data_IF_164032511291
#
_entry.id   IF_164032511291
#
_cell.length_a   1.000
_cell.length_b   1.000
_cell.length_c   1.000
_cell.angle_alpha   90.00
_cell.angle_beta   90.00
_cell.angle_gamma   90.00
#
_symmetry.space_group_name_H-M   'P 1'
#
loop_
_entity.id
_entity.type
_entity.pdbx_description
1 polymer ?
#
# COMPACT_ATOMS: atom_id res chain seq x y z
N UNK A 1 -31.16 -31.81 -8.40
CA UNK A 1 -31.37 -31.97 -7.02
C UNK A 1 -31.29 -31.13 -6.10
N UNK A 2 -32.26 -30.64 -5.43
CA UNK A 2 -32.55 -29.88 -4.82
C UNK A 2 -32.59 -30.65 -3.39
N UNK A 3 -32.00 -30.75 -2.41
CA UNK A 3 -31.54 -31.07 -1.19
C UNK A 3 -31.76 -30.26 0.31
N UNK A 4 -32.45 -29.98 0.67
CA UNK A 4 -32.67 -28.83 2.09
C UNK A 4 -31.32 -28.96 2.86
N UNK A 5 -31.15 -27.34 2.48
CA UNK A 5 -30.03 -27.06 3.46
C UNK A 5 -30.19 -26.93 5.04
N UNK A 6 -30.82 -27.71 5.49
CA UNK A 6 -31.47 -27.35 7.21
C UNK A 6 -29.90 -27.45 8.41
N UNK A 7 -28.96 -28.37 7.86
CA UNK A 7 -27.64 -28.39 8.82
C UNK A 7 -26.51 -27.84 8.23
N UNK A 8 -26.48 -26.86 7.12
CA UNK A 8 -25.59 -26.85 6.17
C UNK A 8 -24.78 -25.14 7.02
N UNK A 9 -26.27 -24.91 7.24
CA UNK A 9 -25.88 -23.29 8.32
C UNK A 9 -24.57 -23.59 9.60
N UNK A 10 -25.11 -24.71 10.15
CA UNK A 10 -24.47 -24.95 11.62
C UNK A 10 -23.18 -25.56 11.65
N UNK A 11 -23.20 -26.57 10.26
CA UNK A 11 -22.10 -26.99 10.00
C UNK A 11 -20.79 -25.56 9.60
N UNK A 12 -21.23 -24.84 8.58
CA UNK A 12 -20.34 -23.59 8.15
C UNK A 12 -20.32 -22.99 9.59
N UNK A 13 -20.83 -22.48 10.45
CA UNK A 13 -20.27 -21.43 11.31
C UNK A 13 -19.38 -22.37 11.88
N UNK A 14 -19.69 -23.42 12.63
CA UNK A 14 -18.74 -24.55 13.48
C UNK A 14 -17.32 -24.43 12.95
N UNK A 15 -17.29 -24.83 11.23
CA UNK A 15 -16.65 -24.42 10.55
C UNK A 15 -15.50 -23.30 10.72
N UNK A 16 -16.40 -22.12 10.22
CA UNK A 16 -15.78 -20.63 11.01
C UNK A 16 -14.91 -20.39 12.23
N UNK A 17 -15.46 -21.40 12.89
CA UNK A 17 -15.34 -21.40 14.55
C UNK A 17 -13.60 -21.77 14.63
N UNK A 18 -13.78 -22.67 14.50
CA UNK A 18 -12.34 -23.81 13.40
C UNK A 18 -11.05 -23.10 12.66
N UNK A 19 -11.99 -22.31 11.65
CA UNK A 19 -11.22 -20.83 10.69
C UNK A 19 -10.61 -20.14 12.01
N UNK A 20 -11.23 -19.93 12.65
CA UNK A 20 -10.81 -18.83 13.62
C UNK A 20 -9.62 -19.24 14.51
N UNK A 21 -10.38 -20.28 15.04
CA UNK A 21 -9.04 -21.32 16.23
C UNK A 21 -8.02 -21.69 15.11
N UNK A 22 -7.68 -22.03 14.22
CA UNK A 22 -6.78 -22.51 13.30
C UNK A 22 -5.77 -21.27 13.20
N UNK A 23 -6.41 -19.90 12.70
CA UNK A 23 -5.64 -19.05 12.72
C UNK A 23 -5.40 -18.26 14.30
N UNK A 24 -5.82 -18.37 15.40
CA UNK A 24 -5.31 -17.62 16.47
C UNK A 24 -4.38 -18.53 16.87
N UNK A 25 -4.21 -20.17 16.84
CA UNK A 25 -3.37 -21.17 17.38
C UNK A 25 -2.15 -21.37 16.37
N UNK A 26 -2.25 -20.70 14.80
CA UNK A 26 -1.04 -20.06 14.34
C UNK A 26 -0.38 -19.29 14.45
N UNK A 27 -0.88 -18.04 15.30
CA UNK A 27 -0.84 -16.59 15.31
C UNK A 27 -0.15 -16.80 16.89
N UNK A 28 -0.62 -17.14 17.82
CA UNK A 28 0.20 -17.65 18.82
C UNK A 28 1.76 -18.34 18.81
N UNK A 29 1.16 -19.56 17.90
CA UNK A 29 2.40 -20.38 17.54
C UNK A 29 4.01 -19.65 16.93
N UNK A 30 3.37 -18.69 15.83
CA UNK A 30 3.84 -17.92 15.23
C UNK A 30 4.59 -16.60 15.70
N UNK A 31 3.93 -15.84 16.72
CA UNK A 31 4.48 -14.52 17.26
C UNK A 31 6.20 -14.60 17.96
N UNK A 32 5.94 -16.02 18.79
CA UNK A 32 7.20 -16.07 19.00
C UNK A 32 8.60 -15.96 18.24
N UNK A 33 8.34 -16.10 17.03
CA UNK A 33 9.51 -16.33 16.08
C UNK A 33 9.27 -15.17 14.68
N UNK A 34 8.17 -14.50 14.73
CA UNK A 34 8.27 -13.81 13.69
C UNK A 34 7.32 -12.75 14.09
N UNK A 35 6.93 -12.27 15.62
CA UNK A 35 6.69 -10.93 16.10
C UNK A 35 5.53 -10.18 15.01
N UNK A 36 5.76 -9.17 14.36
CA UNK A 36 4.28 -8.45 13.98
C UNK A 36 4.20 -9.17 12.73
N UNK A 37 4.76 -9.86 11.50
CA UNK A 37 4.34 -10.82 10.73
C UNK A 37 3.61 -12.03 11.19
N UNK A 38 3.69 -12.52 12.41
CA UNK A 38 2.87 -13.54 12.69
C UNK A 38 1.57 -13.65 12.68
N UNK A 39 0.72 -12.73 12.42
CA UNK A 39 -0.67 -12.58 11.93
C UNK A 39 -1.29 -12.85 10.62
N UNK A 40 -0.04 -11.98 9.71
CA UNK A 40 -0.26 -12.48 8.02
C UNK A 40 -0.19 -13.67 7.71
N UNK A 41 1.07 -14.62 8.06
CA UNK A 41 1.32 -16.16 8.60
C UNK A 41 0.28 -16.87 9.15
N UNK A 42 -0.14 -16.47 9.84
CA UNK A 42 -1.16 -17.41 10.35
C UNK A 42 -2.50 -17.31 9.74
N UNK A 43 -2.76 -16.06 8.75
CA UNK A 43 -3.84 -16.01 8.39
C UNK A 43 -3.49 -17.11 6.68
N UNK A 44 -2.38 -17.11 6.40
CA UNK A 44 -1.86 -17.65 5.19
C UNK A 44 -1.85 -19.37 5.84
N UNK A 45 -1.41 -19.67 6.51
CA UNK A 45 -1.23 -20.82 7.02
C UNK A 45 -2.43 -21.55 6.97
N UNK A 46 -3.46 -21.13 8.33
CA UNK A 46 -4.87 -21.33 8.42
C UNK A 46 -5.72 -20.96 6.96
N UNK A 47 -5.75 -20.49 5.84
CA UNK A 47 -5.84 -20.97 4.41
C UNK A 47 -5.86 -22.17 3.89
N UNK A 48 -4.33 -22.11 3.98
CA UNK A 48 -3.78 -23.40 3.71
C UNK A 48 -4.25 -25.16 4.30
N UNK A 49 -4.20 -25.09 5.65
CA UNK A 49 -4.68 -26.17 6.32
C UNK A 49 -6.23 -26.17 6.36
N UNK A 50 -7.07 -25.27 5.67
CA UNK A 50 -8.39 -25.26 5.72
C UNK A 50 -8.63 -25.69 4.07
N UNK A 51 -7.94 -25.20 3.26
CA UNK A 51 -7.50 -25.80 1.95
C UNK A 51 -7.60 -27.44 2.18
N UNK A 52 -6.18 -27.98 2.70
CA UNK A 52 -5.91 -29.18 2.62
C UNK A 52 -6.72 -30.13 3.50
N UNK A 53 -7.54 -29.09 4.55
CA UNK A 53 -8.54 -30.25 5.15
C UNK A 53 -10.09 -30.92 4.01
N UNK A 54 -9.91 -29.65 4.04
CA UNK A 54 -11.32 -29.93 2.44
C UNK A 54 -10.68 -30.66 1.36
N UNK A 55 -9.72 -30.98 1.40
CA UNK A 55 -9.00 -31.83 0.02
C UNK A 55 -9.04 -32.99 0.23
N UNK A 56 -8.69 -33.58 1.81
CA UNK A 56 -8.15 -34.67 2.03
C UNK A 56 -9.83 -35.16 2.81
N UNK A 57 -10.98 -34.21 3.08
CA UNK A 57 -12.23 -34.75 3.13
C UNK A 57 -12.91 -35.18 1.84
N UNK A 58 -12.23 -34.62 1.07
CA UNK A 58 -13.16 -35.51 -0.13
C UNK A 58 -12.61 -36.54 -0.76
N UNK A 59 -11.26 -36.48 -0.13
CA UNK A 59 -10.68 -37.70 -0.89
C UNK A 59 -10.59 -38.91 -0.35
N UNK A 60 -11.34 -38.80 1.43
CA UNK A 60 -11.13 -39.65 2.01
C UNK A 60 -12.94 -40.18 2.35
N UNK A 61 -13.66 -39.56 1.33
CA UNK A 61 -15.34 -39.55 1.62
C UNK A 61 -15.31 -39.12 2.71
N UNK A 62 -14.69 -38.80 3.85
CA UNK A 62 -15.17 -38.63 5.45
C UNK A 62 -16.62 -37.95 5.27
N UNK A 63 -17.64 -38.38 5.52
CA UNK A 63 -18.89 -36.93 5.49
C UNK A 63 -18.77 -36.55 6.76
N UNK A 64 -17.79 -35.42 7.37
CA UNK A 64 -17.84 -34.86 8.36
C UNK A 64 -18.53 -33.41 7.99
N UNK A 65 -18.36 -32.74 6.99
CA UNK A 65 -18.68 -31.21 6.63
C UNK A 65 -20.28 -31.76 6.38
N UNK A 66 -20.97 -30.66 5.93
CA UNK A 66 -22.53 -30.94 5.48
C UNK A 66 -21.92 -30.27 3.33
N UNK A 67 -22.63 -30.70 2.94
CA UNK A 67 -22.44 -30.61 0.94
C UNK A 67 -22.28 -29.18 1.02
N UNK A 68 -23.15 -28.37 1.60
CA UNK A 68 -22.60 -26.92 1.47
C UNK A 68 -21.68 -26.20 1.95
N UNK A 69 -21.51 -26.83 2.98
CA UNK A 69 -19.89 -26.26 3.48
C UNK A 69 -18.47 -26.70 2.90
N UNK A 70 -18.67 -27.81 2.10
CA UNK A 70 -17.92 -28.33 1.25
C UNK A 70 -17.66 -27.52 0.26
N UNK A 71 -18.63 -27.48 -0.29
CA UNK A 71 -18.90 -26.26 -1.74
C UNK A 71 -18.71 -25.37 -1.62
N UNK A 72 -18.60 -24.45 -0.89
CA UNK A 72 -18.53 -23.13 -0.38
C UNK A 72 -16.82 -23.19 -0.01
N UNK A 73 -16.00 -23.60 0.90
CA UNK A 73 -15.02 -23.84 0.80
C UNK A 73 -13.89 -24.48 -0.20
N UNK A 74 -14.34 -24.74 -1.22
CA UNK A 74 -13.47 -25.91 -2.37
C UNK A 74 -13.96 -24.53 -3.60
N UNK A 75 -14.88 -23.96 -3.58
CA UNK A 75 -15.04 -23.02 -3.99
C UNK A 75 -14.52 -20.99 -3.98
N UNK A 76 -14.68 -20.90 -2.49
CA UNK A 76 -13.97 -19.64 -2.31
C UNK A 76 -12.37 -19.66 -1.82
N UNK A 77 -12.10 -20.63 -1.38
CA UNK A 77 -10.60 -20.71 -0.60
C UNK A 77 -9.51 -20.58 -1.84
N UNK A 78 -9.74 -21.11 -3.03
CA UNK A 78 -8.65 -20.89 -4.01
C UNK A 78 -8.35 -18.82 -4.52
N UNK A 79 -9.21 -18.57 -4.52
CA UNK A 79 -9.60 -17.18 -4.68
C UNK A 79 -9.02 -16.11 -3.63
N UNK A 80 -9.16 -16.78 -2.21
CA UNK A 80 -8.75 -16.35 -1.14
C UNK A 80 -7.30 -16.41 -0.93
N UNK A 81 -6.80 -17.80 -1.10
CA UNK A 81 -5.45 -17.61 -1.37
C UNK A 81 -4.69 -17.30 -2.17
N UNK A 82 -5.48 -16.99 -3.70
CA UNK A 82 -4.65 -16.21 -4.07
C UNK A 82 -4.39 -14.48 -3.78
N UNK A 83 -5.94 -13.94 -3.19
CA UNK A 83 -5.51 -13.01 -2.08
C UNK A 83 -4.70 -12.82 -1.13
N UNK A 84 -4.22 -14.00 -0.45
CA UNK A 84 -3.60 -14.03 0.64
C UNK A 84 -2.07 -14.16 0.00
N UNK A 85 -1.99 -14.89 -1.58
CA UNK A 85 -0.27 -14.99 -1.80
C UNK A 85 -0.35 -13.43 -2.02
N UNK A 86 -0.68 -12.77 -2.60
CA UNK A 86 -0.50 -11.14 -2.68
C UNK A 86 -0.03 -10.38 -1.76
N UNK A 87 -1.23 -9.98 -1.14
CA UNK A 87 -1.38 -9.13 -0.30
C UNK A 87 -0.57 -9.63 1.31
N UNK A 88 -0.48 -10.97 1.71
CA UNK A 88 0.34 -10.97 2.45
C UNK A 88 2.02 -11.02 1.90
N UNK A 89 2.53 -11.28 0.72
CA UNK A 89 3.29 -11.24 0.30
C UNK A 89 4.16 -9.41 0.80
N UNK A 90 3.35 -8.80 0.04
CA UNK A 90 3.20 -7.43 -0.08
C UNK A 90 3.74 -6.87 1.44
N UNK A 91 2.50 -7.51 2.46
CA UNK A 91 2.78 -6.81 3.84
C UNK A 91 3.74 -7.51 4.61
N UNK A 92 4.35 -8.49 4.44
CA UNK A 92 5.84 -9.34 4.51
C UNK A 92 6.98 -8.71 4.08
N UNK A 93 6.90 -7.72 3.00
CA UNK A 93 7.54 -7.01 2.57
C UNK A 93 8.64 -7.90 1.62
N UNK A 94 8.16 -9.89 1.39
CA UNK A 94 8.57 -10.33 0.34
C UNK A 94 8.91 -10.00 -0.98
N UNK A 95 7.78 -9.23 -1.55
CA UNK A 95 7.53 -9.09 -2.45
C UNK A 95 6.47 -7.88 -2.90
N UNK A 96 7.49 -6.59 -3.61
CA UNK A 96 6.66 -5.16 -4.17
C UNK A 96 5.56 -5.12 -4.95
N UNK A 97 4.89 -4.44 -4.89
CA UNK A 97 3.24 -4.48 -6.05
C UNK A 97 3.78 -5.13 -6.86
N UNK A 98 4.73 -4.54 -7.65
CA UNK A 98 4.17 -5.22 -8.77
C UNK A 98 4.69 -6.95 -9.02
N UNK A 99 5.46 -6.98 -8.33
CA UNK A 99 5.89 -8.36 -7.73
C UNK A 99 5.18 -9.47 -7.46
N UNK A 100 4.25 -8.72 -6.20
CA UNK A 100 2.74 -9.48 -6.17
C UNK A 100 1.99 -9.30 -6.83
N UNK A 101 1.98 -8.82 -8.21
CA UNK A 101 0.70 -8.43 -9.12
C UNK A 101 1.47 -9.44 -10.08
N UNK A 102 2.51 -10.25 -10.27
CA UNK A 102 3.20 -10.92 -10.93
C UNK A 102 3.17 -12.50 -10.27
N UNK A 103 3.27 -12.62 -9.07
CA UNK A 103 2.84 -14.05 -8.43
C UNK A 103 1.26 -13.89 -7.99
N UNK A 104 0.17 -13.05 -8.04
CA UNK A 104 -0.91 -13.31 -8.52
C UNK A 104 -1.42 -14.19 -9.89
N UNK A 105 -0.98 -13.66 -10.93
CA UNK A 105 -0.49 -13.74 -11.89
C UNK A 105 -0.29 -15.05 -12.58
N UNK A 106 0.65 -15.07 -11.71
CA UNK A 106 0.87 -16.97 -11.74
C UNK A 106 -0.15 -17.93 -11.20
N UNK A 107 0.05 -17.41 -10.00
CA UNK A 107 -1.23 -18.45 -9.28
C UNK A 107 -2.55 -18.53 -10.01
N UNK A 108 -2.79 -17.29 -10.16
CA UNK A 108 -4.51 -17.46 -11.26
C UNK A 108 -4.16 -18.15 -12.40
N UNK A 109 -2.88 -18.47 -13.21
CA UNK A 109 -2.43 -19.77 -14.28
C UNK A 109 -2.33 -21.06 -13.75
N UNK A 110 -1.84 -21.58 -12.76
CA UNK A 110 -1.76 -22.52 -12.27
C UNK A 110 -2.92 -22.83 -11.59
N UNK A 111 -3.37 -22.14 -11.09
CA UNK A 111 -5.76 -22.65 -10.54
C UNK A 111 -6.31 -22.99 -11.92
N UNK A 112 -6.05 -22.03 -13.06
CA UNK A 112 -6.77 -22.50 -13.83
C UNK A 112 -6.07 -23.78 -14.93
N UNK A 113 -5.10 -24.40 -14.76
CA UNK A 113 -4.44 -25.67 -14.96
C UNK A 113 -4.89 -27.10 -14.39
N UNK A 114 -5.10 -26.19 -13.06
CA UNK A 114 -5.46 -27.12 -12.05
C UNK A 114 -7.41 -27.73 -12.45
N UNK A 115 -7.95 -26.73 -12.52
CA UNK A 115 -9.17 -26.49 -12.69
C UNK A 115 -9.28 -27.16 -14.35
N UNK A 116 -8.27 -27.78 -14.94
CA UNK A 116 -8.27 -27.94 -16.70
C UNK A 116 -8.97 -27.02 -17.25
N UNK A 117 -9.01 -25.54 -16.91
CA UNK A 117 -9.74 -24.80 -17.67
C UNK A 117 -8.89 -23.62 -18.70
N UNK A 118 -7.80 -24.23 -18.42
CA UNK A 118 -6.32 -23.00 -19.45
C UNK A 118 -6.24 -23.51 -20.89
N UNK A 119 -6.93 -22.61 -21.62
CA UNK A 119 -6.51 -22.95 -22.85
C UNK A 119 -5.77 -21.65 -23.77
N UNK A 120 -4.58 -21.73 -24.97
CA UNK A 120 -4.20 -20.94 -25.15
C UNK A 120 -5.03 -19.97 -26.17
N UNK A 121 -6.63 -20.10 -26.20
CA UNK A 121 -7.84 -19.05 -26.40
C UNK A 121 -8.07 -17.93 -25.02
N UNK A 122 -7.79 -18.82 -24.09
CA UNK A 122 -8.06 -17.86 -22.61
C UNK A 122 -6.89 -17.05 -22.54
N UNK A 123 -5.92 -17.89 -22.68
CA UNK A 123 -4.44 -17.21 -22.42
C UNK A 123 -4.35 -15.83 -23.40
N UNK A 124 -4.71 -16.10 -24.68
CA UNK A 124 -4.27 -14.96 -26.12
C UNK A 124 -5.35 -13.96 -25.55
N UNK A 125 -6.90 -14.52 -25.10
CA UNK A 125 -7.97 -13.25 -24.64
C UNK A 125 -7.58 -12.31 -23.48
N UNK A 126 -6.91 -13.33 -22.42
CA UNK A 126 -6.30 -12.55 -21.61
C UNK A 126 -5.29 -11.57 -21.53
N UNK A 127 -4.44 -12.15 -22.26
CA UNK A 127 -3.26 -11.28 -22.64
C UNK A 127 -3.75 -10.26 -23.59
N UNK A 128 -4.45 -10.26 -24.26
CA UNK A 128 -5.11 -9.20 -25.04
C UNK A 128 -5.42 -8.04 -24.65
N UNK A 129 -6.65 -8.59 -23.28
CA UNK A 129 -7.45 -7.38 -22.30
C UNK A 129 -6.58 -7.20 -21.85
N UNK A 130 -5.92 -7.29 -21.48
CA UNK A 130 -4.50 -6.96 -20.11
C UNK A 130 -3.68 -5.51 -20.83
N UNK A 131 -3.46 -5.99 -21.80
CA UNK A 131 -2.36 -5.52 -23.03
C UNK A 131 -3.26 -3.90 -23.01
N UNK A 132 -4.51 -4.14 -23.66
CA UNK A 132 -4.81 -3.08 -24.07
C UNK A 132 -5.41 -2.05 -22.90
N UNK A 133 -5.79 -2.64 -21.64
CA UNK A 133 -6.19 -1.70 -20.26
C UNK A 133 -4.16 -1.04 -19.91
N UNK A 134 -3.56 -1.91 -19.75
CA UNK A 134 -2.15 -1.48 -20.10
C UNK A 134 -1.69 -0.19 -21.01
N UNK A 135 -2.16 -0.04 -22.04
CA UNK A 135 -1.40 0.74 -22.98
C UNK A 135 -2.79 2.40 -22.71
N UNK A 136 -3.65 1.69 -22.65
CA UNK A 136 -4.53 3.18 -21.98
C UNK A 136 -4.22 3.32 -20.50
N UNK A 137 -3.87 2.98 -19.87
CA UNK A 137 -3.37 3.46 -18.83
C UNK A 137 -1.97 4.16 -19.19
N UNK A 138 -0.53 3.34 -19.71
CA UNK A 138 0.22 3.95 -20.18
C UNK A 138 -0.04 5.51 -21.22
N UNK A 139 -0.86 5.34 -21.86
CA UNK A 139 -1.28 6.96 -22.49
C UNK A 139 -1.40 7.99 -22.18
N UNK A 140 -2.47 7.48 -20.36
CA UNK A 140 -2.47 8.92 -19.67
C UNK A 140 -1.42 9.32 -18.81
N UNK A 141 -0.59 8.21 -18.60
CA UNK A 141 0.53 8.44 -17.88
C UNK A 141 1.30 9.49 -18.53
N UNK A 142 1.37 9.40 -20.27
CA UNK A 142 2.32 10.32 -20.95
C UNK A 142 1.46 11.29 -21.01
N UNK A 143 0.12 11.60 -21.25
CA UNK A 143 -0.44 13.20 -20.98
C UNK A 143 -0.17 13.45 -20.14
N UNK A 144 -0.72 13.20 -18.79
CA UNK A 144 -0.24 13.39 -17.67
C UNK A 144 0.60 13.84 -17.04
N UNK A 145 1.89 13.41 -17.64
CA UNK A 145 3.57 13.95 -17.49
C UNK A 145 3.47 14.68 -18.14
N UNK A 146 2.88 15.02 -19.77
CA UNK A 146 3.54 16.21 -20.30
C UNK A 146 2.61 17.70 -19.70
N UNK A 147 1.46 17.37 -19.08
CA UNK A 147 0.41 18.07 -18.46
C UNK A 147 1.56 18.85 -16.95
N UNK A 148 1.39 17.99 -16.41
CA UNK A 148 3.06 18.32 -15.22
C UNK A 148 3.62 18.72 -15.55
N UNK A 149 4.87 18.56 -16.24
CA UNK A 149 6.04 19.13 -17.32
C UNK A 149 5.58 20.74 -17.30
N UNK A 150 4.34 20.84 -17.95
CA UNK A 150 4.36 22.17 -18.48
C UNK A 150 3.50 22.92 -17.56
N UNK A 151 2.90 22.32 -16.91
CA UNK A 151 2.00 23.00 -15.62
C UNK A 151 3.20 23.45 -14.18
N UNK A 152 4.29 22.24 -13.99
CA UNK A 152 5.57 23.17 -13.04
C UNK A 152 6.21 24.32 -13.61
N UNK A 153 6.58 23.80 -15.34
CA UNK A 153 7.15 25.06 -16.12
C UNK A 153 6.64 26.21 -16.31
N UNK A 154 5.32 26.48 -16.05
CA UNK A 154 4.53 27.76 -15.99
C UNK A 154 4.03 28.27 -14.41
N UNK A 155 5.05 27.64 -13.58
CA UNK A 155 4.51 27.95 -12.28
C UNK A 155 3.00 27.75 -11.43
N UNK A 156 2.34 27.02 -12.34
CA UNK A 156 0.93 26.48 -11.83
C UNK A 156 0.94 26.51 -10.56
N UNK A 157 2.31 25.63 -9.72
CA UNK A 157 1.64 24.46 -8.82
C UNK A 157 1.75 25.68 -7.44
N UNK A 158 2.55 26.79 -8.09
CA UNK A 158 2.56 28.04 -6.98
C UNK A 158 1.53 28.72 -6.90
N UNK A 159 0.79 28.88 -7.86
CA UNK A 159 -1.01 29.26 -8.36
C UNK A 159 -1.90 28.49 -7.98
N UNK A 160 -1.87 26.96 -7.48
CA UNK A 160 -2.77 26.03 -6.78
C UNK A 160 -2.75 26.21 -4.98
N UNK A 161 -1.08 26.35 -5.16
CA UNK A 161 -1.04 26.39 -3.39
C UNK A 161 -1.70 27.99 -3.06
N UNK A 162 -1.32 29.03 -3.43
CA UNK A 162 -1.99 30.04 -2.95
C UNK A 162 -3.60 30.28 -3.21
N UNK A 163 -4.26 29.46 -4.23
CA UNK A 163 -5.72 29.32 -4.01
C UNK A 163 -6.04 28.67 -2.91
N UNK A 164 -5.62 27.37 -3.02
CA UNK A 164 -5.82 26.63 -1.91
C UNK A 164 -5.73 26.76 -0.29
N UNK A 165 -4.20 27.69 0.09
CA UNK A 165 -4.00 27.87 1.26
C UNK A 165 -4.97 29.24 1.46
N UNK A 166 -5.25 29.82 0.69
CA UNK A 166 -6.15 31.16 0.72
C UNK A 166 -7.63 30.63 1.01
N UNK A 167 -8.03 29.40 1.04
CA UNK A 167 -9.45 29.03 1.92
C UNK A 167 -9.19 28.90 3.07
N UNK A 168 -10.63 29.59 3.57
CA UNK A 168 -10.69 29.94 5.13
C UNK A 168 -10.61 28.30 5.66
N UNK A 169 -10.12 27.84 6.78
CA UNK A 169 -10.14 27.13 7.48
C UNK A 169 -8.94 26.22 7.63
N UNK A 170 -7.78 26.84 7.64
CA UNK A 170 -6.51 26.55 7.46
C UNK A 170 -5.97 24.89 6.82
N UNK A 171 -6.00 23.95 7.58
CA UNK A 171 -5.63 22.30 7.42
C UNK A 171 -7.11 21.95 7.19
N UNK A 172 -7.93 21.93 7.74
CA UNK A 172 -9.06 21.53 7.83
C UNK A 172 -10.24 21.81 6.56
N UNK A 173 -9.63 23.38 6.42
CA UNK A 173 -10.67 23.91 4.87
C UNK A 173 -10.10 22.84 3.69
N UNK A 174 -8.75 22.70 3.70
CA UNK A 174 -7.86 22.30 2.87
C UNK A 174 -8.73 20.93 2.32
N UNK A 175 -8.54 19.76 3.51
CA UNK A 175 -8.78 18.72 3.56
C UNK A 175 -10.69 18.40 2.91
N UNK A 176 -11.34 19.17 3.56
CA UNK A 176 -12.50 19.42 3.27
C UNK A 176 -13.07 19.47 1.91
N UNK A 177 -12.45 20.92 0.92
CA UNK A 177 -12.13 20.94 0.39
C UNK A 177 -11.59 20.59 -1.18
N UNK A 178 -10.50 19.39 -1.09
CA UNK A 178 -9.91 18.95 -1.62
C UNK A 178 -10.89 17.25 -1.71
N UNK A 179 -10.79 17.06 -0.50
CA UNK A 179 -11.89 15.66 -0.53
C UNK A 179 -13.22 15.65 -1.74
N UNK A 180 -13.94 17.13 -0.88
CA UNK A 180 -15.25 16.91 -2.19
C UNK A 180 -14.17 17.07 -3.62
N UNK A 181 -13.96 17.85 -3.67
CA UNK A 181 -13.38 17.83 -5.27
C UNK A 181 -13.01 16.61 -6.01
N UNK A 182 -11.96 15.91 -5.47
CA UNK A 182 -11.44 14.55 -5.58
C UNK A 182 -13.09 13.16 -5.42
N UNK A 183 -13.65 13.88 -5.06
CA UNK A 183 -14.83 13.09 -5.08
C UNK A 183 -15.65 13.28 -6.15
N UNK A 184 -15.74 14.48 -6.30
CA UNK A 184 -16.58 14.79 -7.66
C UNK A 184 -15.70 14.34 -9.15
N UNK A 185 -14.20 14.62 -8.97
CA UNK A 185 -13.92 14.17 -9.76
C UNK A 185 -13.81 12.37 -10.30
N UNK A 186 -13.79 11.62 -9.41
CA UNK A 186 -13.75 10.42 -9.32
C UNK A 186 -14.97 10.43 -9.54
N UNK A 187 -16.25 10.54 -10.13
CA UNK A 187 -17.08 10.28 -10.65
C UNK A 187 -16.69 9.73 -12.25
N UNK A 188 -15.79 10.61 -13.13
CA UNK A 188 -15.67 11.17 -14.48
C UNK A 188 -14.24 10.16 -14.86
N UNK A 189 -13.11 10.26 -13.70
CA UNK A 189 -11.92 9.77 -13.93
C UNK A 189 -11.78 8.32 -13.25
N UNK A 190 -11.22 7.50 -13.53
CA UNK A 190 -10.53 5.92 -12.83
C UNK A 190 -9.38 6.34 -12.12
N UNK A 191 -8.84 5.54 -11.06
CA UNK A 191 -8.41 6.10 -9.97
C UNK A 191 -6.59 6.15 -10.44
N UNK A 192 -6.33 5.27 -10.77
CA UNK A 192 -5.18 5.71 -12.11
C UNK A 192 -4.91 7.23 -12.24
N UNK A 193 -5.57 7.22 -13.41
CA UNK A 193 -5.62 8.50 -13.86
C UNK A 193 -5.82 10.05 -12.72
N UNK A 194 -6.57 9.59 -12.15
CA UNK A 194 -7.35 10.86 -11.23
C UNK A 194 -5.97 11.20 -10.36
N UNK A 195 -4.96 9.91 -9.81
CA UNK A 195 -3.99 9.75 -8.87
C UNK A 195 -2.54 10.67 -9.83
N UNK A 196 -2.39 10.67 -10.89
CA UNK A 196 -1.72 10.87 -11.84
C UNK A 196 -2.06 12.26 -12.19
N UNK A 197 -2.98 13.10 -12.05
CA UNK A 197 -3.33 14.33 -12.57
C UNK A 197 -3.58 15.12 -11.33
N UNK A 198 -3.80 14.69 -10.13
CA UNK A 198 -4.69 15.72 -8.65
C UNK A 198 -3.20 15.45 -7.78
N UNK A 199 -2.50 14.24 -7.67
CA UNK A 199 -1.69 13.98 -6.57
C UNK A 199 -0.45 15.67 -6.87
N UNK A 200 0.06 15.11 -7.66
CA UNK A 200 1.43 16.57 -8.37
C UNK A 200 0.46 17.77 -8.06
N UNK A 201 -0.54 18.24 -8.28
CA UNK A 201 -0.84 19.04 -7.93
C UNK A 201 -1.75 19.50 -6.88
N UNK A 202 -1.94 18.57 -5.45
CA UNK A 202 -2.36 18.91 -4.31
C UNK A 202 -1.33 18.58 -3.10
N UNK A 203 0.01 18.10 -3.64
CA UNK A 203 0.93 17.45 -2.52
C UNK A 203 1.56 18.81 -2.15
N UNK A 204 2.17 19.83 -3.60
CA UNK A 204 2.42 20.85 -2.92
C UNK A 204 1.82 21.86 -1.97
N UNK A 205 0.45 21.79 -2.45
CA UNK A 205 -0.34 22.74 -1.10
C UNK A 205 -0.56 21.79 -0.19
N UNK A 206 -0.72 20.81 0.14
CA UNK A 206 -0.99 19.69 1.22
C UNK A 206 0.61 20.30 2.32
N UNK A 207 2.11 19.90 1.41
CA UNK A 207 3.25 20.53 2.25
C UNK A 207 3.56 21.65 3.15
N UNK A 208 2.89 22.54 2.35
CA UNK A 208 3.02 24.04 2.18
C UNK A 208 2.13 24.42 3.47
N UNK A 209 0.95 23.80 3.93
CA UNK A 209 -0.06 23.84 4.60
C UNK A 209 0.56 23.13 6.11
N UNK A 210 1.92 22.03 5.90
CA UNK A 210 2.40 21.17 7.08
C UNK A 210 1.30 19.94 7.35
N UNK A 211 0.66 19.55 6.49
CA UNK A 211 -0.05 18.25 6.46
C UNK A 211 0.50 17.42 6.47
N UNK A 212 0.26 15.86 7.05
CA UNK A 212 1.64 15.32 6.70
C UNK A 212 1.05 14.03 5.17
N UNK A 213 1.85 13.56 4.48
CA UNK A 213 1.58 13.44 2.92
C UNK A 213 0.91 11.82 3.14
N UNK A 214 1.47 11.07 4.22
CA UNK A 214 0.79 10.02 4.69
C UNK A 214 -0.80 9.84 4.74
N UNK A 215 -1.51 10.19 6.10
CA UNK A 215 -2.07 11.10 5.98
C UNK A 215 -3.00 11.43 5.55
N UNK A 216 -2.71 12.41 4.53
CA UNK A 216 -3.38 13.00 3.12
C UNK A 216 -3.68 12.05 2.08
N UNK A 217 -2.43 11.31 1.77
CA UNK A 217 -2.16 10.34 0.68
C UNK A 217 -3.50 8.67 0.91
N UNK A 218 -3.39 8.44 2.54
CA UNK A 218 -4.76 7.79 2.74
C UNK A 218 -6.03 8.58 2.66
N UNK A 219 -6.39 9.92 2.91
CA UNK A 219 -7.88 10.58 2.73
C UNK A 219 -7.87 10.27 1.05
N UNK A 220 -6.63 10.68 0.34
CA UNK A 220 -7.18 10.45 -1.12
C UNK A 220 -7.32 8.99 -1.87
N UNK A 221 -6.86 8.30 -1.16
CA UNK A 221 -6.78 6.35 -1.58
C UNK A 221 -8.11 5.81 -0.98
N UNK A 222 -8.63 6.43 0.21
CA UNK A 222 -10.34 6.14 0.64
C UNK A 222 -11.26 6.90 -0.29
N UNK A 223 -11.19 8.07 -0.58
CA UNK A 223 -12.03 8.97 -1.24
C UNK A 223 -11.98 8.40 -2.75
N UNK A 224 -10.83 8.39 -3.47
CA UNK A 224 -10.57 7.61 -4.56
C UNK A 224 -11.37 6.08 -4.84
N UNK A 225 -11.54 5.50 -4.26
CA UNK A 225 -11.75 4.17 -4.16
C UNK A 225 -13.17 4.11 -4.24
N UNK A 226 -13.98 5.48 -3.63
CA UNK A 226 -15.58 5.71 -4.03
C UNK A 226 -16.15 5.51 -5.41
N UNK A 227 -15.06 5.68 -6.86
CA UNK A 227 -15.00 5.44 -7.82
C UNK A 227 -16.01 4.41 -8.61
N UNK A 228 -15.03 2.68 -7.59
CA UNK A 228 -15.59 1.95 -7.80
C UNK A 228 -17.16 1.63 -8.17
N UNK A 229 -18.03 2.46 -7.11
CA UNK A 229 -19.73 2.25 -6.34
C UNK A 229 -20.64 3.45 -6.50
N UNK A 230 -20.17 3.67 -7.51
CA UNK A 230 -21.47 4.66 -8.16
C UNK A 230 -20.96 5.08 -9.54
N UNK A 231 -22.25 5.46 -10.43
CA UNK A 231 -21.88 5.93 -11.92
C UNK A 231 -21.41 6.89 -12.52
N UNK A 232 -21.15 7.20 -13.36
CA UNK A 232 -20.20 6.09 -14.89
C UNK A 232 -19.92 4.84 -14.39
N UNK A 233 -18.53 5.27 -13.87
CA UNK A 233 -17.65 4.50 -13.67
C UNK A 233 -17.05 3.01 -12.58
N UNK A 234 -18.76 3.26 -11.67
CA UNK A 234 -18.87 1.79 -11.01
C UNK A 234 -18.80 0.68 -11.73
N UNK A 235 -17.36 -0.37 -11.18
CA UNK A 235 -17.15 -1.01 -12.25
C UNK A 235 -17.90 -2.38 -11.40
N UNK A 236 -17.91 -2.33 -9.78
CA UNK A 236 -18.83 -3.32 -9.17
C UNK A 236 -20.36 -3.32 -9.23
N UNK A 237 -20.92 -2.19 -9.49
CA UNK A 237 -22.20 -2.36 -9.77
C UNK A 237 -22.63 -2.77 -11.29
N UNK A 238 -21.76 -2.84 -12.26
CA UNK A 238 -21.56 -3.38 -13.47
C UNK A 238 -21.30 -5.38 -13.24
N UNK A 239 -20.43 -5.23 -12.41
CA UNK A 239 -19.90 -6.81 -11.91
C UNK A 239 -21.42 -7.51 -11.60
N UNK A 240 -22.03 -6.47 -10.56
CA UNK A 240 -23.54 -7.12 -9.77
C UNK A 240 -24.18 -7.57 -11.17
N UNK A 241 -24.64 -6.35 -11.86
CA UNK A 241 -25.56 -6.50 -13.04
C UNK A 241 -24.95 -7.21 -13.83
N UNK A 242 -23.83 -8.35 -14.24
CA UNK A 242 -23.68 -9.09 -14.87
C UNK A 242 -24.41 -10.63 -14.34
N UNK A 243 -24.39 -10.87 -13.47
CA UNK A 243 -24.86 -11.90 -12.25
C UNK A 243 -25.97 -11.45 -11.76
N UNK A 244 -26.77 -10.67 -12.14
CA UNK A 244 -27.91 -10.02 -11.79
C UNK A 244 -29.20 -10.95 -12.56
N UNK A 245 -30.05 -11.40 -12.34
CA UNK A 245 -30.83 -12.24 -13.54
C UNK A 245 -31.40 -11.08 -14.40
N UNK A 246 -32.05 -11.20 -15.30
CA UNK A 246 -32.29 -10.90 -16.60
C UNK A 246 -33.67 -10.98 -16.79
N UNK A 247 -34.05 -12.19 -16.73
CA UNK A 247 -35.55 -12.57 -17.01
C UNK A 247 -36.17 -12.88 -15.64
N UNK A 248 -37.22 -12.80 -15.48
CA UNK A 248 -38.48 -13.05 -14.62
C UNK A 248 -38.52 -15.13 -14.38
N UNK A 249 -37.61 -15.29 -12.93
CA UNK A 249 -37.26 -16.72 -12.71
C UNK A 249 -38.29 -16.84 -11.79
N UNK A 250 -38.48 -17.98 -11.39
CA UNK A 250 -39.26 -18.53 -10.44
C UNK A 250 -38.19 -18.65 -9.14
N UNK A 251 -38.32 -18.19 -8.42
CA UNK A 251 -37.48 -18.50 -7.07
C UNK A 251 -37.67 -20.10 -6.66
N UNK A 252 -36.74 -20.90 -6.79
CA UNK A 252 -36.88 -22.19 -6.50
C UNK A 252 -37.03 -22.85 -4.75
N UNK A 253 -36.60 -21.74 -4.11
CA UNK A 253 -37.28 -21.53 -2.60
C UNK A 253 -38.74 -21.18 -2.18
N UNK A 254 -38.85 -20.20 -2.92
CA UNK A 254 -40.24 -19.92 -2.25
C UNK A 254 -41.27 -20.61 -3.27
N UNK A 255 -41.00 -20.61 -4.41
CA UNK A 255 -42.28 -21.18 -5.71
C UNK A 255 -42.47 -19.95 -6.41
N UNK A 256 -42.31 -18.93 -5.88
CA UNK A 256 -42.91 -17.84 -6.47
C UNK A 256 -42.00 -16.72 -7.88
N UNK A 257 -42.89 -16.53 -8.71
CA UNK A 257 -42.45 -15.75 -9.59
C UNK A 257 -41.58 -14.25 -9.11
N UNK A 258 -40.19 -14.08 -9.24
CA UNK A 258 -39.10 -13.15 -8.80
C UNK A 258 -39.04 -12.15 -9.92
N UNK A 259 -39.28 -11.04 -9.79
CA UNK A 259 -38.48 -9.82 -11.23
C UNK A 259 -37.74 -9.56 -10.96
N UNK A 260 -37.23 -9.37 -12.70
CA UNK A 260 -35.50 -9.21 -12.31
C UNK A 260 -34.70 -7.87 -12.16
N UNK A 261 -34.11 -7.93 -11.79
CA UNK A 261 -33.53 -6.49 -10.76
C UNK A 261 -33.08 -5.66 -11.83
N UNK A 262 -33.48 -4.41 -11.37
CA UNK A 262 -33.48 -3.38 -12.68
C UNK A 262 -32.53 -2.41 -11.92
N UNK A 263 -31.44 -2.22 -12.85
CA UNK A 263 -30.46 -1.56 -12.87
C UNK A 263 -30.41 0.05 -11.68
N UNK A 264 -31.72 0.56 -11.40
CA UNK A 264 -32.27 1.41 -11.15
C UNK A 264 -31.77 0.84 -9.53
N UNK A 265 -32.30 -0.60 -9.15
CA UNK A 265 -32.40 -1.09 -7.69
C UNK A 265 -30.86 -1.35 -7.35
N UNK A 266 -29.76 -1.91 -8.22
CA UNK A 266 -28.13 -1.70 -8.15
C UNK A 266 -27.90 -0.40 -7.75
N UNK A 267 -28.27 0.63 -8.21
CA UNK A 267 -27.67 1.93 -8.10
C UNK A 267 -27.92 2.45 -6.92
N UNK A 268 -29.42 2.35 -6.09
CA UNK A 268 -29.72 2.41 -4.75
C UNK A 268 -29.35 1.42 -3.68
N UNK A 269 -28.60 0.53 -4.44
CA UNK A 269 -28.30 -0.60 -3.33
C UNK A 269 -27.29 0.34 -3.02
N UNK A 270 -25.63 0.87 -3.53
CA UNK A 270 -24.86 1.38 -3.42
C UNK A 270 -24.57 2.36 -2.61
N UNK A 271 -25.88 3.45 -2.78
CA UNK A 271 -25.28 4.25 -2.62
C UNK A 271 -25.36 4.39 -0.71
N UNK A 272 -25.66 3.98 0.33
CA UNK A 272 -25.56 3.08 1.19
C UNK A 272 -24.26 3.12 1.62
N UNK A 273 -23.46 2.51 0.58
CA UNK A 273 -21.82 2.16 0.84
C UNK A 273 -20.73 3.34 0.35
N UNK A 274 -21.61 4.12 -0.76
CA UNK A 274 -21.11 5.38 -0.63
C UNK A 274 -20.82 6.72 0.58
N UNK A 275 -22.10 6.30 1.22
CA UNK A 275 -22.44 7.18 2.38
C UNK A 275 -21.77 6.77 3.73
N UNK A 276 -21.44 5.56 3.48
CA UNK A 276 -20.49 4.36 4.82
C UNK A 276 -19.11 5.56 4.39
N UNK A 277 -18.69 5.31 3.40
CA UNK A 277 -16.62 6.13 2.51
C UNK A 277 -17.09 7.29 3.00
N UNK A 278 -17.83 7.94 2.77
CA UNK A 278 -18.13 9.37 3.05
C UNK A 278 -18.03 9.73 4.35
N UNK A 279 -18.53 9.26 5.49
CA UNK A 279 -18.67 8.44 6.30
C UNK A 279 -16.60 8.38 7.17
N UNK A 280 -16.15 7.38 6.35
CA UNK A 280 -14.77 6.95 6.46
C UNK A 280 -13.83 8.43 6.20
N UNK A 281 -14.20 8.90 5.00
CA UNK A 281 -13.27 9.97 4.79
C UNK A 281 -13.41 11.07 6.16
N UNK A 282 -14.76 11.36 6.47
CA UNK A 282 -15.08 12.65 8.18
C UNK A 282 -14.11 11.67 8.92
N UNK A 283 -14.14 10.70 9.53
CA UNK A 283 -13.74 10.17 10.46
C UNK A 283 -12.03 10.17 10.24
N UNK A 284 -11.68 10.06 9.37
CA UNK A 284 -10.45 9.95 8.76
C UNK A 284 -9.84 11.56 8.76
N UNK A 285 -10.18 12.19 8.44
CA UNK A 285 -10.16 13.82 8.53
C UNK A 285 -10.10 14.05 10.12
N UNK A 286 -11.67 13.78 10.90
CA UNK A 286 -11.50 13.97 12.27
C UNK A 286 -10.66 13.45 13.22
N UNK A 287 -9.95 12.59 13.35
CA UNK A 287 -8.78 11.40 13.61
C UNK A 287 -7.60 10.88 12.72
N UNK A 288 -6.93 11.86 13.08
CA UNK A 288 -5.33 11.44 12.03
C UNK A 288 -4.90 10.49 13.03
N UNK A 289 -4.90 10.60 14.21
CA UNK A 289 -4.14 9.55 15.32
C UNK A 289 -4.26 8.10 14.63
N UNK A 290 -5.80 7.89 13.94
CA UNK A 290 -5.56 6.76 13.28
C UNK A 290 -4.70 6.02 12.46
N UNK A 291 -4.14 7.15 11.38
CA UNK A 291 -2.92 6.68 10.64
C UNK A 291 -2.05 7.17 10.76
N UNK A 292 -1.23 8.24 11.69
CA UNK A 292 -0.16 8.76 11.97
C UNK A 292 0.34 7.96 13.43
N UNK A 293 0.04 6.86 13.64
CA UNK A 293 0.28 6.12 14.39
C UNK A 293 2.24 5.38 14.48
N UNK A 294 2.48 5.69 13.34
CA UNK A 294 3.78 5.55 13.29
C UNK A 294 4.75 6.51 13.45
N UNK A 295 4.57 7.92 13.85
CA UNK A 295 5.08 8.84 14.08
C UNK A 295 5.36 9.37 15.84
N UNK A 296 5.44 7.84 16.14
CA UNK A 296 5.62 8.00 17.61
C UNK A 296 5.00 8.71 18.47
N UNK A 297 5.25 8.91 19.95
CA UNK A 297 4.78 9.83 20.48
C UNK A 297 5.78 11.06 20.63
N UNK A 298 5.12 12.63 20.20
CA UNK A 298 6.16 13.62 19.95
C UNK A 298 7.18 13.44 21.03
N UNK A 299 8.23 13.62 20.78
CA UNK A 299 9.67 13.37 21.14
C UNK A 299 9.85 14.69 21.42
N UNK A 300 9.87 15.55 22.65
CA UNK A 300 10.55 16.98 22.80
C UNK A 300 11.51 17.06 23.04
N UNK A 301 12.11 17.59 21.98
CA UNK A 301 13.53 17.89 22.01
C UNK A 301 14.47 18.62 23.20
N UNK A 302 13.83 18.87 24.20
CA UNK A 302 13.83 19.14 25.40
C UNK A 302 14.58 18.60 26.40
N UNK A 303 14.03 16.90 26.34
CA UNK A 303 14.20 15.98 27.11
C UNK A 303 15.18 14.83 26.36
N UNK A 304 16.04 14.70 25.24
CA UNK A 304 16.62 14.51 24.86
C UNK A 304 18.30 14.66 24.87
N UNK A 305 18.67 14.17 25.95
CA UNK A 305 19.74 14.12 26.28
C UNK A 305 20.84 13.07 25.45
N UNK A 306 21.48 13.63 25.22
CA UNK A 306 22.67 12.93 23.96
C UNK A 306 23.51 12.61 24.71
N UNK A 307 23.70 11.50 25.38
CA UNK A 307 25.08 10.63 26.38
C UNK A 307 25.88 10.22 25.45
N UNK A 308 26.95 11.20 25.17
CA UNK A 308 28.37 10.66 24.60
C UNK A 308 28.88 9.12 25.13
N UNK A 309 28.87 8.13 24.64
CA UNK A 309 29.69 7.00 25.33
C UNK A 309 30.59 7.37 25.37
N UNK A 310 30.92 7.45 27.37
CA UNK A 310 32.41 7.53 27.25
C UNK A 310 33.16 6.04 26.96
N UNK A 311 34.28 7.08 26.67
CA UNK A 311 35.32 6.02 26.06
C UNK A 311 36.15 5.54 27.29
N UNK A 312 36.09 4.36 27.62
CA UNK A 312 37.35 3.24 28.85
C UNK A 312 38.32 3.26 28.63
N UNK A 313 39.42 4.90 28.40
CA UNK A 313 40.35 4.58 28.27
C UNK A 313 41.04 6.05 28.60
N UNK A 314 40.91 6.69 29.39
CA UNK A 314 41.58 7.83 29.59
C UNK A 314 41.45 8.03 31.18
N UNK A 315 42.04 7.33 32.33
CA UNK A 315 41.79 7.65 33.50
C UNK A 315 42.97 8.21 33.79
N UNK A 316 43.09 9.62 34.32
CA UNK A 316 43.97 10.31 35.67
C UNK A 316 44.77 11.37 34.97
N UNK A 317 44.79 12.14 35.10
CA UNK A 317 45.97 13.63 35.45
C UNK A 317 45.17 14.61 34.40
N UNK A 318 44.52 15.68 34.59
CA UNK A 318 45.25 16.74 35.38
C UNK A 318 45.90 17.62 34.65
N UNK A 319 44.79 18.85 34.54
CA UNK A 319 45.34 20.14 34.18
C UNK A 319 46.49 20.41 33.47
N UNK A 320 46.44 20.99 32.04
CA UNK A 320 47.07 22.13 31.50
C UNK A 320 47.45 21.79 30.27
N UNK A 321 47.26 22.48 29.38
CA UNK A 321 48.37 23.41 28.07
C UNK A 321 47.80 22.31 27.08
N UNK A 322 46.40 23.73 26.02
CA UNK A 322 46.62 23.88 25.03
C UNK A 322 46.39 25.04 24.59
N UNK A 323 47.43 26.11 24.07
CA UNK A 323 47.41 26.77 24.11
C UNK A 323 46.59 28.27 23.37
N UNK A 324 45.36 29.17 23.81
CA UNK A 324 45.01 30.47 23.25
C UNK A 324 46.43 31.38 22.60
N UNK A 325 46.03 31.23 21.44
CA UNK A 325 46.82 33.00 20.78
C UNK A 325 46.73 33.92 21.27
N UNK A 326 48.07 34.32 21.61
CA UNK A 326 48.37 35.92 22.51
C UNK A 326 47.58 36.76 21.44
N UNK A 327 47.21 37.82 21.95
CA UNK A 327 46.78 39.19 21.24
C UNK A 327 48.34 39.69 20.64
N UNK A 328 47.93 40.55 19.42
CA UNK A 328 49.17 41.03 18.60
C UNK A 328 49.51 42.12 19.42
N UNK A 329 51.18 42.18 19.67
CA UNK A 329 52.10 43.01 20.45
C UNK A 329 53.20 42.54 20.71
N UNK A 330 53.53 41.80 21.12
CA UNK A 330 54.40 40.90 21.81
C UNK A 330 56.24 40.30 21.02
N UNK A 331 57.36 40.92 21.98
CA UNK A 331 58.68 40.17 20.86
C UNK A 331 58.65 38.44 20.62
N UNK A 332 58.99 38.16 19.71
CA UNK A 332 59.06 37.16 19.95
C UNK A 332 60.90 36.64 20.66
N UNK A 333 60.62 35.29 21.43
CA UNK A 333 61.93 34.46 21.59
C UNK A 333 62.46 33.36 21.35
N UNK A 334 63.50 32.58 21.42
CA UNK A 334 63.94 31.76 20.56
C UNK A 334 64.18 30.21 20.68
N UNK A 335 64.08 29.40 19.50
CA UNK A 335 64.58 28.29 19.80
C UNK A 335 64.39 27.00 20.07
N UNK A 336 64.43 26.14 19.54
CA UNK A 336 63.99 24.14 20.56
C UNK A 336 63.52 23.55 18.86
N UNK A 337 64.90 23.01 17.98
CA UNK A 337 64.39 22.09 16.90
C UNK A 337 64.22 20.42 17.16
N UNK A 338 64.53 19.71 16.71
CA UNK A 338 64.35 18.34 16.42
C UNK A 338 62.61 17.84 16.29
N UNK A 339 62.63 16.73 15.44
CA UNK A 339 63.17 16.00 14.66
C UNK A 339 62.30 14.66 14.50
N UNK A 340 61.61 14.58 13.60
CA UNK A 340 61.22 13.21 13.13
C UNK A 340 61.79 12.28 12.50
N UNK A 341 61.67 11.09 13.29
CA UNK A 341 61.55 9.61 12.63
C UNK A 341 60.56 9.22 11.68
N UNK A 342 61.06 8.36 10.94
CA UNK A 342 60.47 8.12 9.34
C UNK A 342 59.58 6.62 9.85
N UNK A 343 58.60 6.38 8.55
CA UNK A 343 57.75 5.44 8.71
C UNK A 343 58.35 3.94 7.96
N UNK A 344 58.51 3.27 8.31
CA UNK A 344 58.51 2.10 7.24
C UNK A 344 57.14 1.53 6.18
N UNK A 345 57.55 1.61 5.32
CA UNK A 345 56.29 0.32 4.88
C UNK A 345 56.67 -0.68 4.19
N UNK A 346 55.59 -1.42 3.34
CA UNK A 346 55.64 -2.52 2.62
C UNK A 346 55.01 -3.67 2.68
N UNK A 347 53.74 -3.56 1.88
CA UNK A 347 52.89 -4.74 1.75
C UNK A 347 52.05 -4.75 0.89
N UNK A 348 52.15 -5.18 -0.83
CA UNK A 348 51.39 -4.69 -1.84
C UNK A 348 50.31 -5.95 -2.04
N UNK A 349 49.62 -5.77 -2.53
CA UNK A 349 48.24 -6.64 -3.87
C UNK A 349 46.77 -6.06 -3.56
N UNK A 350 46.14 -6.02 -4.31
CA UNK A 350 46.48 -5.60 -5.53
C UNK A 350 45.03 -5.76 -6.29
N UNK A 351 44.94 -4.61 -7.97
CA UNK A 351 43.86 -4.57 -8.28
C UNK A 351 42.31 -4.03 -7.73
N UNK A 352 41.96 -3.14 -8.13
CA UNK A 352 42.35 -2.31 -9.68
C UNK A 352 40.64 -2.20 -10.42
N UNK A 353 39.68 -0.93 -10.16
CA UNK A 353 38.77 -0.13 -11.30
C UNK A 353 38.09 0.77 -10.77
N UNK A 354 37.99 1.68 -11.44
CA UNK A 354 37.75 3.07 -11.05
C UNK A 354 36.01 3.28 -11.02
N UNK A 355 36.19 4.58 -9.94
CA UNK A 355 34.73 5.20 -10.13
C UNK A 355 34.91 6.05 -10.63
N UNK A 356 34.09 7.21 -11.39
CA UNK A 356 33.93 7.93 -12.43
C UNK A 356 34.39 9.59 -12.13
N UNK A 357 35.50 10.26 -12.66
CA UNK A 357 35.98 11.74 -12.79
C UNK A 357 34.68 12.32 -13.00
N UNK A 358 33.64 13.25 -12.50
CA UNK A 358 33.14 14.33 -12.85
C UNK A 358 33.96 15.80 -12.58
N UNK A 359 34.13 15.29 -13.92
CA UNK A 359 35.27 17.33 -14.36
C UNK A 359 34.43 18.13 -13.34
N UNK A 360 35.91 19.74 -13.22
CA UNK A 360 35.71 20.78 -12.81
C UNK A 360 35.11 21.33 -13.54
N UNK A 361 34.41 22.75 -13.06
CA UNK A 361 33.44 23.61 -14.29
C UNK A 361 34.92 24.68 -14.61
N UNK A 362 35.56 24.75 -15.76
CA UNK A 362 36.40 25.78 -15.96
C UNK A 362 36.24 27.19 -15.77
N UNK A 363 37.37 27.93 -15.22
CA UNK A 363 37.09 28.98 -14.94
C UNK A 363 37.26 30.51 -16.00
N UNK A 364 36.28 31.56 -16.00
CA UNK A 364 35.92 32.85 -16.67
C UNK A 364 37.36 33.26 -16.79
N UNK A 365 37.41 33.71 -18.08
CA UNK A 365 38.69 34.98 -17.78
C UNK A 365 38.04 35.93 -17.60
N UNK A 366 38.43 36.79 -17.08
CA UNK A 366 37.56 38.06 -16.97
C UNK A 366 38.35 39.30 -17.85
N UNK A 367 37.71 39.84 -18.29
CA UNK A 367 37.86 41.35 -18.88
C UNK A 367 36.56 42.54 -19.26
#
# INVERSE_FOLDING_TARGET
EARTLGSGVTSLVVFLAIAVGIFYAAEVWLEPGHGKNAGILAAGLAVIMLYAFALLERALKLNLMSRLASQVIIVLIPPLALIFLVLGTIFLGVATPTEGGAMGAVGALVLAFVKKRLSLEVIRSALASTTRLSAFVMFILLGARVFSLTFYGVNGHIWVEHLLTSLPGGEMGFLIAVSVLVFLLAFFLDFFELAFIIVPLLAPAAEALGIDLIWFGIILAVNMQTSFMHPPFGFALFYLRSVAPRQRFIDKVTGKWTEPVKTSQIYWGAVPFVVIQIVMIAVVIAFPQMVMHYKGPAIDPSKVQMTLPDMPGLGGGGFGGLGGFPPPGAPAAPGGGLGLPPAPGGGLGGLGTGGPNFGTPPAIPGN
#
